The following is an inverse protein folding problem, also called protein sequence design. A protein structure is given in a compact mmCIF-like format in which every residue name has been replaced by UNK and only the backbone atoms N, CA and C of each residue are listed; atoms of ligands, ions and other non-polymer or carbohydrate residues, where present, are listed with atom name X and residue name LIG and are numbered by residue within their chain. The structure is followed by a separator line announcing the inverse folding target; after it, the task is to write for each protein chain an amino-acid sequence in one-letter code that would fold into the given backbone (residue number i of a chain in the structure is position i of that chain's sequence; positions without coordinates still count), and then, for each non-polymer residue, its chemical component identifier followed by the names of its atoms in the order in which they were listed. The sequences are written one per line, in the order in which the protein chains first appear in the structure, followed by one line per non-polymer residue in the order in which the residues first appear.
data_IF_339301655013
#
_entry.id   IF_339301655013
#
_cell.length_a   1.000
_cell.length_b   1.000
_cell.length_c   1.000
_cell.angle_alpha   90.00
_cell.angle_beta   90.00
_cell.angle_gamma   90.00
#
_symmetry.space_group_name_H-M   'P 1'
#
loop_
_entity.id
_entity.type
_entity.pdbx_description
1 polymer ?
#
# COMPACT_ATOMS: atom_id res chain seq x y z
N UNK A 1 1.87 26.84 31.95
CA UNK A 1 2.53 26.51 30.46
C UNK A 1 2.69 25.03 29.90
N UNK A 2 2.94 24.11 30.28
CA UNK A 2 3.19 22.55 29.80
C UNK A 2 2.31 21.90 29.72
N UNK A 3 0.61 22.16 30.47
CA UNK A 3 -0.09 21.41 30.45
C UNK A 3 -1.51 22.35 29.00
N UNK A 4 -1.77 23.42 28.68
CA UNK A 4 -1.99 23.93 27.75
C UNK A 4 -1.90 23.24 26.20
N UNK A 5 -0.71 23.33 26.15
CA UNK A 5 -0.04 23.09 24.72
C UNK A 5 -0.45 21.22 24.41
N UNK A 6 -0.24 20.59 25.60
CA UNK A 6 -0.93 19.13 25.91
C UNK A 6 -2.51 18.77 25.80
N UNK A 7 -3.44 20.00 25.77
CA UNK A 7 -4.66 19.70 25.70
C UNK A 7 -4.87 20.40 23.74
N UNK A 8 -4.17 21.17 23.24
CA UNK A 8 -4.24 22.07 22.48
C UNK A 8 -4.14 20.98 21.24
N UNK A 9 -3.00 20.29 21.35
CA UNK A 9 -2.61 18.55 20.79
C UNK A 9 -3.73 17.79 20.43
N UNK A 10 -4.33 17.68 21.62
CA UNK A 10 -5.61 16.66 21.80
C UNK A 10 -6.91 17.17 21.25
N UNK A 11 -7.13 18.11 21.24
CA UNK A 11 -7.93 19.06 20.27
C UNK A 11 -7.93 19.22 18.99
N UNK A 12 -6.95 19.26 18.47
CA UNK A 12 -6.25 19.13 16.70
C UNK A 12 -6.49 17.82 16.68
N UNK A 13 -6.34 16.78 17.17
CA UNK A 13 -6.61 15.30 16.98
C UNK A 13 -8.04 14.82 17.39
N UNK A 14 -8.48 15.35 17.99
CA UNK A 14 -9.95 15.01 17.73
C UNK A 14 -11.00 15.68 16.43
N UNK A 15 -10.40 16.85 16.28
CA UNK A 15 -11.03 17.56 15.46
C UNK A 15 -10.46 17.31 13.44
N UNK A 16 -9.20 16.73 13.68
CA UNK A 16 -8.70 15.49 12.35
C UNK A 16 -10.03 14.55 12.68
N UNK A 17 -9.92 13.68 13.28
CA UNK A 17 -10.74 12.78 13.54
C UNK A 17 -12.25 12.87 13.36
N UNK A 18 -12.61 13.80 13.77
CA UNK A 18 -14.26 14.29 13.45
C UNK A 18 -14.13 14.92 11.79
N UNK A 19 -13.41 15.20 11.24
CA UNK A 19 -13.22 15.30 9.69
C UNK A 19 -13.26 14.31 8.88
N UNK A 20 -12.64 13.20 9.38
CA UNK A 20 -12.64 11.94 8.55
C UNK A 20 -14.06 11.37 8.95
N UNK A 21 -14.67 11.56 9.64
CA UNK A 21 -16.59 10.76 9.46
C UNK A 21 -16.97 10.54 8.57
N UNK A 22 -16.98 11.58 7.93
CA UNK A 22 -17.69 12.08 6.53
C UNK A 22 -17.37 11.23 5.89
N UNK A 23 -16.01 10.98 5.24
CA UNK A 23 -15.32 9.92 4.55
C UNK A 23 -15.76 8.60 5.05
N UNK A 24 -15.30 8.06 6.40
CA UNK A 24 -15.84 6.48 6.49
C UNK A 24 -16.76 6.03 6.57
N UNK A 25 -18.39 7.16 6.71
CA UNK A 25 -19.49 6.65 6.32
C UNK A 25 -19.57 6.80 5.06
N UNK A 26 -19.06 7.82 3.73
CA UNK A 26 -19.14 7.40 2.47
C UNK A 26 -18.40 6.50 2.09
N UNK A 27 -17.68 5.85 2.86
CA UNK A 27 -16.73 4.33 2.02
C UNK A 27 -17.57 3.36 2.82
N UNK A 28 -18.01 3.41 3.41
CA UNK A 28 -18.08 2.02 5.11
C UNK A 28 -19.04 1.03 3.68
N UNK A 29 -18.77 -0.13 3.98
CA UNK A 29 -19.22 -1.05 3.08
C UNK A 29 -18.64 -1.45 1.66
N UNK A 30 -17.76 -0.43 1.00
CA UNK A 30 -17.08 -0.24 0.02
C UNK A 30 -15.87 -0.94 -0.31
N UNK A 31 -15.87 -1.24 -1.47
CA UNK A 31 -14.49 -1.98 -2.23
C UNK A 31 -13.65 -0.63 -2.63
N UNK A 32 -11.94 -0.60 -2.14
CA UNK A 32 -11.46 0.26 -2.76
C UNK A 32 -10.20 -0.61 -3.10
N UNK A 33 -9.77 -0.32 -4.56
CA UNK A 33 -8.80 -0.82 -5.17
C UNK A 33 -7.62 -0.37 -5.40
N UNK A 34 -6.29 -0.93 -4.66
CA UNK A 34 -5.21 -0.44 -4.49
C UNK A 34 -3.90 -0.78 -5.07
N UNK A 35 -3.70 0.06 -5.84
CA UNK A 35 -2.76 -0.35 -6.52
C UNK A 35 -1.53 -0.50 -5.68
N UNK A 36 -0.42 -1.84 -5.63
CA UNK A 36 0.65 -1.72 -4.74
C UNK A 36 1.95 -1.74 -5.34
N UNK A 37 2.57 -0.78 -5.78
CA UNK A 37 3.77 -0.87 -6.30
C UNK A 37 4.88 -2.00 -6.01
N UNK A 38 5.24 -2.95 -7.06
CA UNK A 38 6.35 -3.65 -6.89
C UNK A 38 7.47 -3.05 -6.04
N UNK A 39 8.06 -1.76 -6.27
CA UNK A 39 9.35 -1.05 -5.75
C UNK A 39 8.93 -0.82 -4.51
N UNK A 40 7.53 -0.64 -4.04
CA UNK A 40 7.22 -0.70 -2.58
C UNK A 40 7.39 -1.57 -1.82
N UNK A 41 7.47 -3.11 -2.12
CA UNK A 41 7.79 -4.59 -1.37
C UNK A 41 9.15 -4.14 -0.70
N UNK A 42 10.28 -3.76 -1.73
CA UNK A 42 11.73 -3.84 -0.45
C UNK A 42 11.77 -3.52 0.33
N UNK A 43 11.28 -2.31 0.77
CA UNK A 43 11.75 -1.79 2.09
C UNK A 43 10.44 -2.22 3.70
N UNK A 44 10.79 -2.87 4.42
CA UNK A 44 10.43 -3.23 5.40
C UNK A 44 9.70 -2.39 6.31
N UNK A 45 10.27 -1.31 6.34
CA UNK A 45 9.25 -0.20 6.87
C UNK A 45 8.13 -0.03 6.29
N UNK A 46 7.89 0.35 4.52
CA UNK A 46 6.85 0.63 4.20
C UNK A 46 5.85 -0.24 3.65
N UNK A 47 6.52 -1.47 4.21
CA UNK A 47 5.68 -2.51 4.14
C UNK A 47 4.82 -2.78 5.39
N UNK A 48 5.42 -2.68 5.98
CA UNK A 48 4.56 -2.71 7.36
C UNK A 48 3.81 -1.47 7.61
N UNK A 49 3.97 -0.42 7.07
CA UNK A 49 3.16 0.95 7.11
C UNK A 49 1.88 0.42 6.36
N UNK A 50 2.12 0.00 5.14
CA UNK A 50 1.16 -0.27 4.13
C UNK A 50 -0.08 -0.88 5.02
N UNK A 51 0.78 -2.46 5.60
CA UNK A 51 -0.72 -3.32 5.96
C UNK A 51 -0.97 -2.82 7.48
N UNK A 52 -0.51 -1.74 8.48
CA UNK A 52 -1.28 -1.23 9.31
C UNK A 52 -2.28 -0.25 8.34
N UNK A 53 -2.57 0.27 7.44
CA UNK A 53 -3.27 1.31 6.65
C UNK A 53 -4.10 0.19 6.17
N UNK A 54 -3.88 -0.75 5.71
CA UNK A 54 -5.09 -1.55 5.22
C UNK A 54 -6.24 -2.70 6.58
N UNK A 55 -4.97 -2.57 7.35
CA UNK A 55 -5.82 -3.40 8.79
C UNK A 55 -6.98 -2.14 9.31
N UNK A 56 -6.47 -1.09 8.97
CA UNK A 56 -6.90 0.06 10.08
C UNK A 56 -8.53 0.54 8.46
N UNK A 57 -8.43 0.66 7.62
CA UNK A 57 -9.10 0.60 6.27
C UNK A 57 -10.82 -0.48 6.47
N UNK A 58 -9.71 -1.78 7.14
CA UNK A 58 -11.02 -2.98 6.99
C UNK A 58 -11.47 -2.67 8.87
N UNK A 59 -10.71 -2.54 9.64
CA UNK A 59 -11.34 -2.41 11.08
C UNK A 59 -12.59 -1.03 10.68
N UNK A 60 -11.84 -0.05 10.12
CA UNK A 60 -13.73 0.76 9.95
C UNK A 60 -14.69 0.81 8.62
N UNK A 61 -14.44 -0.49 8.46
CA UNK A 61 -15.57 -1.06 7.45
C UNK A 61 -15.46 -0.93 6.18
N UNK A 62 -14.09 -0.21 5.93
CA UNK A 62 -14.13 -0.50 4.20
C UNK A 62 -13.24 -1.80 4.13
N UNK A 63 -13.36 -2.72 2.12
CA UNK A 63 -12.97 -3.25 2.13
C UNK A 63 -11.63 -3.36 0.66
N UNK A 64 -10.34 -2.88 1.71
CA UNK A 64 -9.43 -3.04 0.91
C UNK A 64 -9.20 -4.18 -0.40
N UNK A 65 -8.77 -4.06 -1.27
CA UNK A 65 -8.51 -5.18 -2.89
C UNK A 65 -7.34 -4.70 -3.16
N UNK A 66 -6.05 -5.09 -2.78
CA UNK A 66 -4.87 -5.08 -2.70
C UNK A 66 -4.27 -5.21 -4.47
N UNK A 67 -4.26 -4.81 -5.36
CA UNK A 67 -3.58 -5.09 -6.68
C UNK A 67 -1.80 -4.85 -6.83
N UNK A 68 -1.41 -6.05 -6.77
CA UNK A 68 0.21 -5.35 -6.70
C UNK A 68 0.96 -6.66 -7.73
N UNK A 69 2.15 -5.33 -8.12
CA UNK A 69 2.96 -5.67 -8.93
C UNK A 69 4.38 -6.92 -8.44
N UNK A 70 4.82 -7.68 -8.93
CA UNK A 70 6.19 -8.43 -8.90
C UNK A 70 7.52 -7.97 -9.48
N UNK A 71 7.52 -7.02 -10.11
CA UNK A 71 8.59 -6.61 -11.09
C UNK A 71 10.26 -6.64 -10.25
N UNK A 72 10.56 -6.42 -8.94
CA UNK A 72 11.86 -7.00 -7.99
C UNK A 72 12.04 -8.37 -8.12
N UNK A 73 11.15 -9.21 -7.05
CA UNK A 73 10.79 -10.86 -7.18
C UNK A 73 11.09 -10.77 -8.47
N UNK A 74 10.70 -11.03 -9.85
CA UNK A 74 10.79 -11.62 -10.79
C UNK A 74 12.02 -11.15 -11.64
N UNK A 75 12.69 -10.15 -11.27
CA UNK A 75 13.66 -9.82 -12.12
C UNK A 75 14.68 -10.70 -10.81
N UNK A 76 14.58 -10.91 -9.56
CA UNK A 76 15.90 -11.53 -8.80
C UNK A 76 15.61 -12.95 -9.59
N UNK A 77 14.36 -13.50 -9.38
CA UNK A 77 14.18 -14.49 -9.49
C UNK A 77 15.03 -14.98 -11.32
N UNK A 78 14.57 -14.77 -12.45
CA UNK A 78 15.00 -15.03 -13.73
C UNK A 78 16.69 -14.61 -14.04
N UNK A 79 17.16 -13.58 -12.33
CA UNK A 79 19.10 -13.30 -12.63
C UNK A 79 18.95 -14.71 -12.21
N UNK A 80 18.95 -15.47 -10.88
CA UNK A 80 19.33 -16.79 -10.66
C UNK A 80 18.47 -17.78 -11.42
N UNK A 81 18.41 -17.90 -12.50
CA UNK A 81 17.73 -18.76 -13.39
C UNK A 81 18.64 -18.42 -14.62
N UNK A 82 19.65 -17.53 -14.67
CA UNK A 82 20.83 -16.64 -15.95
C UNK A 82 20.07 -15.87 -16.73
N UNK A 83 18.76 -15.33 -16.73
CA UNK A 83 17.79 -14.98 -17.72
C UNK A 83 18.20 -13.25 -17.06
N UNK A 84 18.27 -12.73 -18.24
CA UNK A 84 18.27 -11.26 -18.28
C UNK A 84 16.66 -10.40 -18.16
N UNK A 85 16.33 -9.50 -17.76
CA UNK A 85 15.06 -9.33 -18.08
C UNK A 85 15.08 -7.93 -19.27
N UNK A 86 14.37 -8.64 -20.26
CA UNK A 86 14.22 -7.28 -21.19
C UNK A 86 12.79 -6.93 -21.00
N UNK A 87 13.47 -5.44 -21.20
CA UNK A 87 11.93 -4.44 -21.36
C UNK A 87 11.66 -3.76 -22.92
N UNK A 88 10.53 -3.68 -23.32
CA UNK A 88 10.02 -2.64 -24.49
C UNK A 88 9.17 -1.97 -24.45
N UNK A 89 8.85 -0.75 -24.21
CA UNK A 89 7.76 0.20 -24.21
C UNK A 89 7.50 -0.34 -22.77
N UNK A 90 8.19 -0.14 -21.60
CA UNK A 90 7.64 -0.19 -20.54
C UNK A 90 7.12 -1.44 -19.83
N UNK A 91 6.62 -2.76 -20.81
CA UNK A 91 6.36 -4.03 -20.47
C UNK A 91 7.51 -4.98 -20.20
N UNK A 92 7.50 -6.08 -19.64
CA UNK A 92 8.44 -7.00 -20.06
C UNK A 92 8.25 -8.10 -20.80
N UNK A 93 9.33 -8.31 -21.50
CA UNK A 93 9.35 -8.97 -22.14
C UNK A 93 9.13 -10.77 -21.75
N UNK A 94 8.04 -11.27 -22.10
CA UNK A 94 7.81 -12.56 -21.14
C UNK A 94 7.73 -13.86 -22.28
N UNK A 95 8.44 -14.79 -22.49
CA UNK A 95 8.71 -15.83 -22.89
C UNK A 95 7.73 -17.01 -22.36
N UNK A 96 7.88 -18.42 -22.73
CA UNK A 96 6.97 -18.74 -22.67
C UNK A 96 7.92 -19.66 -21.32
N UNK A 97 9.60 -19.84 -21.24
CA UNK A 97 10.04 -20.13 -19.84
C UNK A 97 10.37 -18.65 -19.28
N UNK A 98 10.11 -17.66 -19.41
CA UNK A 98 9.83 -16.89 -18.37
C UNK A 98 8.44 -16.91 -17.86
N UNK A 99 7.73 -17.43 -18.49
CA UNK A 99 6.60 -17.78 -17.29
C UNK A 99 5.78 -19.02 -16.86
N UNK A 100 6.46 -19.70 -17.33
CA UNK A 100 6.92 -21.46 -16.21
C UNK A 100 7.71 -21.20 -15.41
#
# INVERSE_FOLDING_TARGET
MVNEDKYEKLIEKADVLLELLPYIRRFYGKFVVIKYGGHAMVDERLKKMFAVDLVMMKYIGINPVVVHGGGPQISSTLKKLGKDSEFVQGMRVTDQETMD
#
